data_IF_129082047861
#
_entry.id   IF_129082047861
#
_cell.length_a   1.000
_cell.length_b   1.000
_cell.length_c   1.000
_cell.angle_alpha   90.00
_cell.angle_beta   90.00
_cell.angle_gamma   90.00
#
_symmetry.space_group_name_H-M   'P 1'
#
loop_
_entity.id
_entity.type
_entity.pdbx_description
1 polymer ?
#
# COMPACT_ATOMS: atom_id res chain seq x y z
N UNK A 1 -22.59 8.59 17.67
CA UNK A 1 -21.59 8.81 17.47
C UNK A 1 -20.52 7.96 17.13
N UNK A 2 -20.38 6.50 17.82
CA UNK A 2 -19.41 5.94 17.01
C UNK A 2 -19.91 4.81 16.45
N UNK A 3 -21.19 4.42 15.81
CA UNK A 3 -21.90 3.74 14.92
C UNK A 3 -21.93 4.67 13.37
N UNK A 4 -21.76 5.93 13.47
CA UNK A 4 -22.02 7.04 12.27
C UNK A 4 -21.15 6.85 11.92
N UNK A 5 -19.95 6.68 12.42
CA UNK A 5 -17.99 6.91 12.17
C UNK A 5 -17.87 5.69 11.13
N UNK A 6 -18.13 4.64 11.92
CA UNK A 6 -17.97 3.37 11.01
C UNK A 6 -19.07 3.04 9.76
N UNK A 7 -20.42 3.85 10.07
CA UNK A 7 -21.07 3.48 8.79
C UNK A 7 -20.10 4.25 7.74
N UNK A 8 -20.11 5.74 8.28
CA UNK A 8 -19.27 6.37 7.01
C UNK A 8 -18.37 5.71 6.91
N UNK A 9 -17.37 5.11 7.21
CA UNK A 9 -15.91 4.41 7.01
C UNK A 9 -16.15 3.26 5.96
N UNK A 10 -17.57 2.61 6.10
CA UNK A 10 -17.99 1.46 4.97
C UNK A 10 -18.48 1.87 3.68
N UNK A 11 -19.12 3.47 3.99
CA UNK A 11 -20.05 4.09 2.71
C UNK A 11 -18.39 4.66 1.98
N UNK A 12 -17.49 5.36 2.49
CA UNK A 12 -15.88 5.27 1.90
C UNK A 12 -15.44 4.69 1.31
N UNK A 13 -15.54 2.90 1.39
CA UNK A 13 -14.70 1.92 1.15
C UNK A 13 -15.67 1.34 0.20
N UNK A 14 -17.14 1.15 0.19
CA UNK A 14 -17.73 0.96 -0.84
C UNK A 14 -17.80 1.77 -1.99
N UNK A 15 -17.88 3.00 -1.90
CA UNK A 15 -17.73 4.44 -3.02
C UNK A 15 -15.95 3.97 -3.65
N UNK A 16 -14.94 3.67 -3.28
CA UNK A 16 -13.71 3.09 -3.49
C UNK A 16 -13.83 2.16 -4.03
N UNK A 17 -14.38 1.02 -4.06
CA UNK A 17 -14.68 -0.46 -4.37
C UNK A 17 -15.48 -0.17 -5.81
N UNK A 18 -16.69 0.53 -5.76
CA UNK A 18 -16.97 0.97 -7.15
C UNK A 18 -16.35 1.49 -8.07
N UNK A 19 -15.37 2.38 -7.50
CA UNK A 19 -14.59 3.05 -8.64
C UNK A 19 -13.70 2.50 -9.32
N UNK A 20 -13.67 0.43 -9.11
CA UNK A 20 -13.12 0.06 -10.05
C UNK A 20 -13.53 -0.37 -11.47
N UNK A 21 -14.87 -0.08 -11.27
CA UNK A 21 -16.15 -0.56 -12.36
C UNK A 21 -15.53 0.35 -13.77
N UNK A 22 -14.83 2.11 -13.17
CA UNK A 22 -14.81 3.02 -13.67
C UNK A 22 -13.53 2.74 -14.31
N UNK A 23 -13.44 3.71 -15.76
CA UNK A 23 -12.05 3.97 -16.48
C UNK A 23 -11.46 5.54 -16.32
N UNK A 24 -10.30 5.44 -16.88
CA UNK A 24 -9.52 6.51 -17.02
C UNK A 24 -9.61 7.63 -15.61
N UNK A 25 -9.49 9.26 -15.98
CA UNK A 25 -9.74 10.45 -15.19
C UNK A 25 -11.06 9.91 -14.37
N UNK A 26 -11.68 9.34 -14.17
CA UNK A 26 -13.11 9.57 -13.31
C UNK A 26 -12.31 8.24 -12.27
N UNK A 27 -12.20 7.28 -12.85
CA UNK A 27 -11.61 6.30 -11.78
C UNK A 27 -11.09 7.00 -10.81
N UNK A 28 -9.89 7.94 -11.36
CA UNK A 28 -8.68 8.47 -10.56
C UNK A 28 -9.24 9.84 -9.88
N UNK A 29 -10.35 10.22 -9.78
CA UNK A 29 -11.25 11.12 -9.32
C UNK A 29 -12.37 10.61 -8.24
N UNK A 30 -12.95 9.45 -8.51
CA UNK A 30 -13.67 8.41 -7.27
C UNK A 30 -12.44 7.87 -6.01
N UNK A 31 -11.57 7.42 -6.59
CA UNK A 31 -10.76 6.82 -5.69
C UNK A 31 -9.94 7.95 -4.78
N UNK A 32 -9.96 9.18 -5.56
CA UNK A 32 -9.24 10.10 -4.85
C UNK A 32 -10.00 10.51 -3.37
N UNK A 33 -11.47 11.15 -3.84
CA UNK A 33 -12.31 11.21 -3.08
C UNK A 33 -12.13 10.39 -2.41
N UNK A 34 -12.96 8.43 -2.13
CA UNK A 34 -12.65 7.56 -1.00
C UNK A 34 -11.62 7.84 -0.17
N UNK A 35 -10.56 8.15 0.01
CA UNK A 35 -8.76 8.42 0.32
C UNK A 35 -9.15 9.47 0.86
N UNK A 36 -9.27 10.81 0.34
CA UNK A 36 -9.16 11.86 1.56
C UNK A 36 -10.71 11.63 2.18
N UNK A 37 -12.04 11.17 2.00
CA UNK A 37 -12.55 10.45 3.30
C UNK A 37 -12.73 9.74 3.84
N UNK A 38 -11.33 8.57 3.85
CA UNK A 38 -10.81 7.97 5.07
C UNK A 38 -9.92 8.10 5.54
N UNK A 39 -8.92 9.29 4.77
CA UNK A 39 -7.80 9.74 5.58
C UNK A 39 -8.50 10.47 6.23
N UNK A 40 -9.84 11.45 6.16
CA UNK A 40 -10.16 12.11 7.22
C UNK A 40 -11.07 11.24 8.74
N UNK A 41 -11.78 9.75 8.28
CA UNK A 41 -12.52 9.22 9.76
C UNK A 41 -11.79 8.50 9.98
N UNK A 42 -10.60 7.76 9.58
CA UNK A 42 -9.48 7.10 10.60
C UNK A 42 -8.66 7.76 11.02
N UNK A 43 -9.28 8.37 12.21
CA UNK A 43 -8.87 9.49 13.37
C UNK A 43 -7.84 8.70 14.39
N UNK A 44 -7.42 9.40 15.03
CA UNK A 44 -6.47 8.70 16.19
C UNK A 44 -6.90 7.42 17.24
N UNK A 45 -8.35 7.72 17.66
CA UNK A 45 -9.02 6.73 18.33
C UNK A 45 -9.22 5.61 17.68
N UNK A 46 -9.45 5.46 16.31
CA UNK A 46 -9.83 4.60 15.31
C UNK A 46 -8.35 3.89 14.96
N UNK A 47 -7.33 4.46 15.11
CA UNK A 47 -6.05 3.89 14.23
C UNK A 47 -5.45 3.31 15.77
N UNK A 48 -5.70 3.55 16.99
CA UNK A 48 -5.37 3.00 18.36
C UNK A 48 -5.65 1.42 18.21
N UNK A 49 -6.45 1.45 18.07
CA UNK A 49 -7.11 -0.13 18.08
C UNK A 49 -6.22 -1.38 16.86
N UNK A 50 -6.03 -0.59 15.83
CA UNK A 50 -6.10 -1.29 14.35
C UNK A 50 -3.99 -1.22 14.61
N UNK A 51 -3.86 -0.11 15.41
CA UNK A 51 -1.89 -0.46 15.39
C UNK A 51 -1.85 -1.50 16.85
N UNK A 52 -2.78 -1.61 17.52
CA UNK A 52 -2.52 -2.87 18.91
C UNK A 52 -2.50 -3.89 18.11
N UNK A 53 -3.34 -4.05 17.20
CA UNK A 53 -3.08 -5.44 16.47
C UNK A 53 -1.80 -6.11 15.47
N UNK A 54 -1.16 -4.66 14.95
CA UNK A 54 0.22 -4.84 14.36
C UNK A 54 1.01 -5.86 15.23
N UNK A 55 1.82 -7.21 14.24
CA UNK A 55 2.55 -7.96 14.43
C UNK A 55 1.83 -9.47 14.99
N UNK A 56 0.34 -9.22 15.23
CA UNK A 56 -0.32 -10.33 15.66
C UNK A 56 -0.83 -10.74 14.51
N UNK A 57 -1.49 -12.42 14.34
CA UNK A 57 -1.81 -12.96 13.21
C UNK A 57 -3.50 -12.44 13.29
N UNK A 58 -4.22 -11.89 14.27
CA UNK A 58 -5.35 -11.52 14.05
C UNK A 58 -5.52 -9.91 13.23
N UNK A 59 -4.57 -9.00 13.38
CA UNK A 59 -4.12 -8.04 12.71
C UNK A 59 -3.51 -7.60 11.61
N UNK A 60 -2.53 -7.46 11.14
CA UNK A 60 -1.31 -7.36 10.16
C UNK A 60 0.39 -7.52 10.42
N UNK A 61 0.81 -8.08 10.07
CA UNK A 61 2.29 -7.80 10.14
C UNK A 61 3.07 -7.23 9.61
N UNK A 62 4.49 -5.86 9.63
CA UNK A 62 5.48 -6.10 9.47
C UNK A 62 6.75 -6.52 9.31
N UNK A 63 7.62 -5.74 8.29
CA UNK A 63 8.97 -6.01 8.19
C UNK A 63 9.73 -5.82 9.28
N UNK A 64 8.96 -4.18 10.38
CA UNK A 64 9.67 -4.00 10.94
C UNK A 64 9.33 -4.53 12.35
N UNK A 65 8.70 -5.52 13.05
CA UNK A 65 8.09 -5.83 13.92
C UNK A 65 8.94 -6.18 14.54
N UNK A 66 10.30 -6.73 14.20
CA UNK A 66 11.53 -6.83 15.55
C UNK A 66 12.28 -5.70 15.10
N UNK A 67 12.60 -5.47 17.23
CA UNK A 67 13.60 -4.51 17.00
C UNK A 67 13.09 -2.74 17.12
N UNK A 68 12.09 -2.24 17.93
CA UNK A 68 11.57 -1.01 18.32
C UNK A 68 11.62 -0.37 17.23
N UNK A 69 11.93 -0.68 16.04
CA UNK A 69 11.08 0.08 14.81
C UNK A 69 9.66 0.18 14.64
N UNK A 70 9.18 1.12 14.03
CA UNK A 70 7.84 0.74 13.52
C UNK A 70 8.28 2.26 12.89
N UNK A 71 6.43 1.98 11.70
CA UNK A 71 5.78 2.24 10.40
C UNK A 71 5.86 3.42 11.79
N UNK A 72 5.36 4.85 10.97
CA UNK A 72 4.72 5.91 12.10
C UNK A 72 3.05 5.60 11.41
N UNK A 73 2.19 6.16 12.57
CA UNK A 73 1.02 6.04 12.09
C UNK A 73 0.00 6.27 10.86
N UNK A 74 0.92 7.77 9.75
CA UNK A 74 0.79 8.24 9.34
C UNK A 74 0.59 6.63 7.64
N UNK A 75 2.37 6.14 8.00
CA UNK A 75 1.98 4.80 7.16
C UNK A 75 1.39 3.93 6.93
N UNK A 76 0.87 3.50 8.96
CA UNK A 76 -0.02 2.30 8.82
C UNK A 76 -1.17 2.90 8.17
N UNK A 77 -1.65 3.81 8.31
CA UNK A 77 -3.34 4.53 7.66
C UNK A 77 -3.21 4.42 6.47
N UNK A 78 -1.67 4.74 5.78
CA UNK A 78 -2.25 5.00 3.89
C UNK A 78 -2.01 3.63 3.40
N UNK A 79 -1.33 2.77 4.35
CA UNK A 79 -1.42 1.13 3.86
C UNK A 79 -2.54 0.25 4.09
N UNK A 80 -3.13 0.61 5.37
CA UNK A 80 -4.57 0.27 5.91
C UNK A 80 -6.01 0.79 4.57
N UNK A 81 -5.34 2.08 4.07
CA UNK A 81 -6.92 2.93 2.95
C UNK A 81 -6.34 1.75 1.69
N UNK A 82 -5.16 1.99 1.40
CA UNK A 82 -4.66 1.19 0.34
C UNK A 82 -5.38 -0.73 0.26
N UNK A 83 -4.87 -0.93 1.48
CA UNK A 83 -5.63 -2.42 1.89
C UNK A 83 -6.94 -2.41 1.22
N UNK A 84 -8.05 -1.94 2.04
CA UNK A 84 -9.44 -1.68 2.20
C UNK A 84 -10.29 -1.41 0.88
N UNK A 85 -9.41 -0.64 -0.13
CA UNK A 85 -9.78 -0.06 -1.16
C UNK A 85 -9.21 -1.51 -2.07
N UNK A 86 -8.43 -2.12 -1.88
CA UNK A 86 -8.15 -3.18 -2.46
C UNK A 86 -9.13 -4.57 -2.05
N UNK A 87 -10.07 -4.31 -1.22
CA UNK A 87 -11.17 -5.20 -0.91
C UNK A 87 -10.62 -5.65 0.25
N UNK A 88 -9.81 -6.24 1.03
CA UNK A 88 -9.25 -6.58 2.03
C UNK A 88 -9.69 -6.14 3.38
N UNK A 89 -9.27 -6.40 4.39
CA UNK A 89 -9.74 -6.19 5.76
C UNK A 89 -8.65 -6.24 6.34
N UNK A 90 -8.93 -4.79 7.78
CA UNK A 90 -7.61 -4.80 9.05
C UNK A 90 -7.33 -6.17 9.51
N UNK A 91 -8.44 -6.78 9.58
CA UNK A 91 -8.05 -8.22 10.13
C UNK A 91 -7.75 -9.61 9.07
N UNK A 92 -7.35 -10.39 10.19
CA UNK A 92 -7.35 -11.65 9.58
C UNK A 92 -5.55 -12.28 9.03
N UNK A 93 -4.93 -11.02 9.30
CA UNK A 93 -3.57 -11.06 9.01
C UNK A 93 -3.74 -11.30 7.37
N UNK A 94 -5.32 -10.17 6.49
CA UNK A 94 -5.34 -10.01 5.16
C UNK A 94 -3.81 -8.98 3.97
N UNK A 95 -3.38 -7.98 4.97
CA UNK A 95 -2.49 -7.35 4.20
C UNK A 95 -1.09 -7.40 5.39
N UNK A 96 0.03 -7.30 4.83
CA UNK A 96 1.14 -7.02 5.45
C UNK A 96 1.74 -5.56 4.97
N UNK A 97 2.87 -5.06 5.99
CA UNK A 97 3.51 -3.37 5.26
C UNK A 97 4.70 -4.12 5.30
N UNK A 98 5.32 -3.92 3.99
CA UNK A 98 6.56 -4.24 4.33
C UNK A 98 7.44 -2.89 2.86
N UNK A 99 8.03 -3.06 3.64
CA UNK A 99 8.93 -1.10 3.32
C UNK A 99 8.13 -0.09 3.01
N UNK A 100 7.66 0.13 3.88
CA UNK A 100 6.46 1.09 4.10
C UNK A 100 4.90 0.84 2.91
N UNK A 101 4.78 -0.14 2.12
CA UNK A 101 3.65 -0.22 1.74
C UNK A 101 2.98 -1.38 1.79
N UNK A 102 1.80 -1.43 1.74
CA UNK A 102 0.92 -2.56 1.62
C UNK A 102 0.72 -4.14 0.46
N UNK A 103 0.74 -4.75 1.01
CA UNK A 103 0.85 -6.17 0.28
C UNK A 103 -0.65 -7.23 0.99
N UNK A 104 -1.12 -7.66 0.15
CA UNK A 104 -2.07 -8.60 0.25
C UNK A 104 -1.14 -10.01 0.38
N UNK A 105 -2.03 -10.64 1.68
CA UNK A 105 -1.37 -11.87 1.81
C UNK A 105 -2.24 -13.01 0.76
N UNK A 106 -1.36 -14.22 1.57
CA UNK A 106 -2.39 -15.66 1.21
C UNK A 106 -3.33 -15.96 1.51
N UNK A 107 -3.45 -14.83 3.00
CA UNK A 107 -5.14 -15.35 3.47
C UNK A 107 -5.92 -13.97 3.10
N UNK A 108 -5.68 -12.81 2.65
CA UNK A 108 -6.29 -11.99 2.00
C UNK A 108 -6.15 -12.14 0.81
N UNK A 109 -5.82 -13.02 -0.11
CA UNK A 109 -6.32 -13.55 -1.30
C UNK A 109 -7.02 -14.58 -1.39
N UNK A 110 -6.83 -15.34 -0.07
CA UNK A 110 -7.91 -16.21 -0.12
C UNK A 110 -9.47 -15.58 0.18
N UNK A 111 -9.42 -14.74 1.18
CA UNK A 111 -10.82 -14.21 1.36
C UNK A 111 -11.79 -13.25 0.32
N UNK A 112 -10.37 -12.79 -0.61
CA UNK A 112 -11.08 -12.32 -1.60
C UNK A 112 -11.60 -13.13 -2.94
N UNK A 113 -10.84 -14.15 -3.07
CA UNK A 113 -11.30 -15.57 -3.90
C UNK A 113 -12.40 -15.97 -3.13
N UNK A 114 -12.59 -16.08 -2.27
CA UNK A 114 -13.69 -16.76 -1.37
C UNK A 114 -15.02 -16.00 -1.39
N UNK A 115 -15.09 -14.67 -1.89
CA UNK A 115 -15.86 -13.37 -1.78
C UNK A 115 -16.87 -13.24 -3.11
N UNK A 116 -16.21 -14.25 -4.11
CA UNK A 116 -16.06 -14.17 -5.36
C UNK A 116 -17.23 -14.85 -5.99
N UNK A 117 -18.47 -14.51 -6.17
CA UNK A 117 -19.71 -15.50 -6.48
C UNK A 117 -19.59 -16.03 -7.76
N UNK A 118 -19.76 -17.40 -7.43
CA UNK A 118 -20.04 -18.44 -8.43
C UNK A 118 -18.71 -19.03 -9.05
N UNK A 119 -17.30 -18.60 -7.73
CA UNK A 119 -16.18 -19.08 -8.21
C UNK A 119 -16.17 -20.21 -7.34
N UNK A 120 -15.39 -21.27 -7.84
CA UNK A 120 -15.08 -22.28 -6.98
C UNK A 120 -13.70 -22.94 -7.84
N UNK A 121 -12.68 -22.96 -6.78
CA UNK A 121 -11.77 -23.38 -6.90
C UNK A 121 -10.72 -24.15 -6.20
N UNK A 122 -9.75 -25.27 -6.89
CA UNK A 122 -8.47 -25.87 -5.77
C UNK A 122 -7.08 -25.38 -6.80
N UNK A 123 -6.59 -25.34 -5.26
CA UNK A 123 -4.80 -25.10 -5.86
C UNK A 123 -3.99 -26.35 -5.19
N UNK A 124 -3.16 -27.06 -5.80
CA UNK A 124 -2.70 -27.88 -5.42
C UNK A 124 -0.89 -27.64 -5.79
N UNK A 125 -0.10 -28.15 -5.13
CA UNK A 125 1.35 -27.35 -5.18
C UNK A 125 1.92 -28.49 -5.54
N UNK A 126 2.90 -28.82 -6.64
CA UNK A 126 3.76 -30.30 -6.34
C UNK A 126 4.79 -29.75 -5.64
N UNK A 127 5.68 -30.85 -5.92
CA UNK A 127 7.19 -30.74 -4.98
C UNK A 127 7.98 -29.76 -5.15
N UNK A 128 8.65 -28.46 -4.17
CA UNK A 128 9.28 -27.73 -4.66
C UNK A 128 10.41 -28.34 -5.05
N UNK A 129 11.34 -27.47 -6.34
CA UNK A 129 12.14 -27.67 -6.99
C UNK A 129 13.44 -27.23 -6.22
N UNK A 130 14.20 -27.32 -5.37
CA UNK A 130 15.31 -26.30 -4.99
C UNK A 130 16.69 -26.11 -5.71
N UNK A 131 16.96 -24.81 -6.55
CA UNK A 131 18.08 -24.84 -6.92
C UNK A 131 19.45 -25.42 -5.97
N UNK A 132 20.76 -25.87 -6.53
CA UNK A 132 22.31 -26.76 -6.15
C UNK A 132 22.16 -25.86 -5.39
N UNK A 133 22.64 -24.33 -5.80
CA UNK A 133 22.61 -23.13 -5.08
C UNK A 133 22.09 -22.65 -3.75
N UNK A 134 20.92 -23.50 -3.43
CA UNK A 134 20.15 -22.93 -2.61
C UNK A 134 19.37 -21.67 -2.48
N UNK A 135 19.88 -20.84 -3.60
CA UNK A 135 19.39 -19.29 -3.18
C UNK A 135 17.77 -19.25 -4.35
N UNK A 136 17.09 -20.49 -5.06
CA UNK A 136 16.11 -20.42 -5.53
C UNK A 136 15.84 -21.50 -5.78
N UNK A 137 14.21 -21.16 -5.57
CA UNK A 137 13.41 -22.70 -5.86
C UNK A 137 12.12 -22.46 -7.08
N UNK A 138 11.70 -22.95 -7.72
CA UNK A 138 10.81 -23.54 -8.29
C UNK A 138 9.58 -24.63 -8.07
N UNK A 139 8.37 -23.62 -8.25
CA UNK A 139 7.38 -25.04 -7.61
C UNK A 139 6.17 -24.23 -8.65
N UNK A 140 5.20 -26.33 -9.16
CA UNK A 140 4.36 -25.51 -9.89
C UNK A 140 3.20 -25.82 -9.20
N UNK A 141 2.05 -24.69 -9.85
CA UNK A 141 0.95 -24.88 -8.76
C UNK A 141 -0.13 -24.70 -9.97
N UNK A 142 -1.04 -26.41 -9.63
CA UNK A 142 -2.16 -26.59 -10.44
C UNK A 142 -3.07 -25.85 -9.92
N UNK A 143 -3.67 -25.07 -10.68
CA UNK A 143 -4.91 -24.67 -10.19
C UNK A 143 -6.22 -25.22 -11.37
N UNK A 144 -6.78 -25.21 -10.83
CA UNK A 144 -8.32 -25.74 -10.95
C UNK A 144 -9.75 -25.12 -11.19
N UNK A 145 -10.25 -24.21 -11.46
CA UNK A 145 -11.38 -23.68 -11.18
C UNK A 145 -12.34 -23.61 -12.31
N UNK A 146 -13.83 -23.17 -11.69
CA UNK A 146 -15.40 -23.24 -12.27
C UNK A 146 -15.15 -21.83 -11.92
N UNK A 147 -15.91 -21.11 -13.25
CA UNK A 147 -15.92 -19.24 -13.25
C UNK A 147 -17.05 -19.17 -14.00
N UNK A 148 -18.29 -18.67 -13.80
CA UNK A 148 -19.71 -18.32 -14.64
C UNK A 148 -19.99 -19.60 -15.84
N UNK A 149 -19.78 -20.96 -15.37
CA UNK A 149 -20.39 -21.96 -15.71
C UNK A 149 -18.98 -22.59 -16.89
N UNK A 150 -17.50 -22.25 -16.85
CA UNK A 150 -16.41 -22.44 -17.59
C UNK A 150 -15.62 -23.17 -16.32
N UNK A 151 -14.98 -24.23 -16.68
CA UNK A 151 -14.31 -24.64 -16.03
C UNK A 151 -12.99 -25.18 -16.58
N UNK A 152 -11.37 -24.71 -15.69
CA UNK A 152 -10.23 -24.43 -16.21
C UNK A 152 -9.43 -24.82 -15.53
N UNK A 153 -8.27 -25.56 -15.85
CA UNK A 153 -7.37 -26.09 -15.43
C UNK A 153 -5.67 -25.28 -15.55
N UNK A 154 -5.13 -24.59 -15.00
CA UNK A 154 -3.75 -24.48 -15.35
C UNK A 154 -2.64 -24.52 -14.64
N UNK A 155 -1.39 -25.13 -14.86
CA UNK A 155 0.01 -25.01 -14.31
C UNK A 155 0.53 -23.61 -14.00
N UNK A 156 0.81 -22.95 -13.18
CA UNK A 156 1.54 -21.49 -13.08
C UNK A 156 2.57 -22.15 -12.91
N UNK A 157 3.97 -22.05 -12.79
CA UNK A 157 5.09 -22.08 -12.73
C UNK A 157 5.59 -20.65 -11.51
N UNK A 158 5.89 -21.19 -10.64
CA UNK A 158 6.15 -20.12 -9.62
C UNK A 158 7.89 -20.33 -9.32
N UNK A 159 8.49 -19.14 -9.59
CA UNK A 159 9.94 -18.98 -9.16
C UNK A 159 10.06 -18.42 -7.39
N UNK A 160 10.94 -18.54 -7.21
CA UNK A 160 10.72 -18.09 -5.37
C UNK A 160 12.38 -17.80 -5.48
N UNK A 161 12.56 -16.34 -4.70
CA UNK A 161 14.24 -16.70 -3.91
C UNK A 161 14.29 -17.16 -3.00
N UNK A 162 15.29 -17.71 -2.73
CA UNK A 162 15.46 -18.32 -0.74
C UNK A 162 16.64 -17.68 -0.14
N UNK A 163 16.54 -17.44 0.78
CA UNK A 163 17.81 -17.50 1.63
C UNK A 163 17.86 -18.60 2.60
N UNK A 164 19.39 -18.71 3.81
CA UNK A 164 19.64 -19.84 4.04
C UNK A 164 18.92 -20.50 5.13
N UNK A 165 17.65 -19.67 5.66
CA UNK A 165 16.50 -19.83 6.79
C UNK A 165 15.08 -20.25 5.89
N UNK A 166 15.04 -20.30 4.43
CA UNK A 166 13.41 -20.30 4.05
C UNK A 166 13.74 -21.72 3.98
N UNK A 167 12.43 -22.15 5.36
CA UNK A 167 11.95 -23.55 4.96
C UNK A 167 10.79 -23.78 3.77
N UNK A 168 10.60 -25.19 3.53
CA UNK A 168 9.37 -25.97 2.81
C UNK A 168 8.16 -25.17 2.96
N UNK A 169 8.10 -24.40 4.02
CA UNK A 169 6.59 -24.84 3.76
C UNK A 169 6.74 -23.05 4.04
N UNK A 170 7.64 -22.38 4.06
CA UNK A 170 7.72 -20.78 3.40
C UNK A 170 7.52 -20.70 2.10
N UNK A 171 8.77 -21.44 1.11
CA UNK A 171 7.96 -22.11 -0.37
C UNK A 171 7.12 -22.04 -0.46
N UNK A 172 6.67 -22.96 -0.28
CA UNK A 172 4.59 -23.86 -0.29
C UNK A 172 4.12 -22.24 -0.10
N UNK A 173 3.86 -21.49 1.48
CA UNK A 173 3.50 -20.57 1.49
C UNK A 173 3.30 -19.14 0.90
N UNK A 174 4.42 -19.06 0.29
CA UNK A 174 4.99 -17.72 -0.87
C UNK A 174 4.21 -18.35 -2.31
N UNK A 175 4.51 -19.58 -2.36
CA UNK A 175 4.14 -19.94 -4.27
C UNK A 175 2.30 -20.11 -3.95
N UNK A 176 1.90 -20.31 -2.97
CA UNK A 176 0.24 -20.58 -2.84
C UNK A 176 0.00 -19.10 -2.48
N UNK A 177 0.26 -17.71 -2.21
CA UNK A 177 -0.24 -17.06 -2.29
C UNK A 177 -0.03 -16.25 -4.12
N UNK A 178 1.32 -16.47 -4.30
CA UNK A 178 1.51 -16.13 -5.71
C UNK A 178 0.15 -16.84 -6.85
N UNK A 179 -0.20 -17.98 -6.43
CA UNK A 179 -1.48 -18.68 -6.97
C UNK A 179 -2.27 -18.14 -6.74
N UNK A 180 -2.88 -17.78 -5.68
CA UNK A 180 -4.01 -16.98 -5.42
C UNK A 180 -4.03 -15.83 -5.94
N UNK A 181 -2.77 -15.04 -5.98
CA UNK A 181 -2.92 -13.86 -6.73
C UNK A 181 -3.30 -13.93 -7.94
N UNK A 182 -2.60 -14.98 -8.94
CA UNK A 182 -2.57 -15.08 -10.21
C UNK A 182 -4.24 -15.33 -10.66
N UNK A 183 -4.90 -16.28 -9.62
CA UNK A 183 -6.39 -16.86 -9.81
C UNK A 183 -7.05 -15.40 -9.90
N UNK A 184 -7.03 -14.46 -8.85
CA UNK A 184 -7.78 -13.23 -8.32
C UNK A 184 -7.38 -12.37 -9.83
N UNK A 185 -6.36 -12.24 -10.23
CA UNK A 185 -6.48 -11.34 -11.11
C UNK A 185 -6.79 -11.73 -12.64
N UNK A 186 -6.52 -13.27 -12.88
CA UNK A 186 -7.15 -13.71 -14.08
C UNK A 186 -8.68 -14.14 -14.25
N UNK A 187 -9.27 -13.81 -12.50
CA UNK A 187 -10.84 -13.88 -12.42
C UNK A 187 -11.38 -12.13 -12.56
N UNK A 188 -10.60 -11.10 -12.15
CA UNK A 188 -11.14 -9.57 -12.03
C UNK A 188 -10.27 -8.81 -12.67
N UNK A 189 -9.25 -9.18 -13.70
CA UNK A 189 -8.53 -8.09 -14.32
C UNK A 189 -7.81 -7.41 -13.95
N UNK A 190 -7.99 -7.65 -12.44
CA UNK A 190 -7.11 -6.11 -11.38
C UNK A 190 -5.91 -7.25 -11.06
N UNK A 191 -5.00 -6.76 -11.79
CA UNK A 191 -3.49 -6.77 -11.51
C UNK A 191 -3.06 -5.81 -10.18
N UNK A 192 -1.58 -6.60 -9.21
CA UNK A 192 -1.49 -6.01 -8.01
C UNK A 192 0.01 -5.97 -8.13
N UNK A 193 0.41 -5.19 -6.98
CA UNK A 193 1.88 -5.37 -7.38
C UNK A 193 2.50 -7.05 -6.25
N UNK A 194 3.79 -7.39 -6.70
CA UNK A 194 4.00 -8.72 -5.81
C UNK A 194 4.86 -8.55 -4.71
N UNK A 195 4.71 -8.37 -3.52
CA UNK A 195 5.70 -8.25 -2.30
C UNK A 195 6.31 -8.87 -2.37
N UNK A 196 7.48 -9.13 -2.94
CA UNK A 196 9.29 -9.04 -2.12
C UNK A 196 9.67 -8.59 -2.45
N UNK A 197 10.16 -8.47 -1.22
CA UNK A 197 11.67 -6.96 -0.87
C UNK A 197 12.78 -7.86 -1.60
N UNK A 198 13.16 -6.80 -2.21
CA UNK A 198 15.16 -6.85 -2.70
C UNK A 198 15.21 -5.26 -2.57
N UNK A 199 16.42 -5.49 -1.67
CA UNK A 199 17.24 -4.36 -1.62
C UNK A 199 17.19 -2.35 -2.19
N UNK A 200 16.02 -2.56 -2.57
CA UNK A 200 14.92 -0.96 -2.71
C UNK A 200 15.19 -0.56 -1.44
N UNK A 201 16.69 0.15 -1.15
CA UNK A 201 16.34 1.27 -0.32
C UNK A 201 14.65 2.47 -0.81
N UNK A 202 14.11 2.32 0.15
CA UNK A 202 12.49 2.93 0.15
C UNK A 202 13.42 4.39 0.42
N UNK A 203 14.27 5.39 -1.00
CA UNK A 203 13.80 6.39 -0.12
C UNK A 203 12.74 6.89 0.08
N UNK A 204 12.46 7.17 1.10
CA UNK A 204 11.53 7.90 1.75
C UNK A 204 11.96 9.47 0.59
N UNK A 205 11.01 9.67 -0.03
CA UNK A 205 11.04 11.22 -0.43
C UNK A 205 10.57 11.29 0.87
N UNK A 206 11.45 11.62 1.89
CA UNK A 206 11.49 13.02 2.76
C UNK A 206 11.41 13.50 1.47
N UNK A 207 10.15 14.53 1.57
CA UNK A 207 9.84 15.84 0.97
C UNK A 207 10.62 16.44 2.49
N UNK A 208 12.05 16.36 2.69
CA UNK A 208 12.24 17.38 2.56
C UNK A 208 12.07 18.73 1.71
N UNK A 209 11.20 19.65 2.53
CA UNK A 209 10.54 20.50 1.71
C UNK A 209 10.83 21.41 0.36
N UNK A 210 10.45 20.43 -0.62
CA UNK A 210 11.19 21.15 -1.98
C UNK A 210 10.77 22.43 -2.08
N UNK A 211 9.67 22.74 -1.13
CA UNK A 211 8.85 24.13 -1.06
C UNK A 211 9.98 25.47 -0.34
N UNK A 212 10.73 24.49 0.76
CA UNK A 212 11.62 25.89 1.38
C UNK A 212 12.79 26.51 0.69
N UNK A 213 13.19 25.07 -0.17
CA UNK A 213 14.35 25.50 -1.01
C UNK A 213 14.05 25.92 -2.18
N UNK A 214 12.71 26.34 -2.89
CA UNK A 214 12.42 27.11 -4.29
C UNK A 214 12.19 28.55 -3.30
N UNK A 215 11.59 28.17 -2.22
CA UNK A 215 11.13 29.70 -1.81
C UNK A 215 12.15 30.53 -1.75
N UNK A 216 13.10 30.10 -1.06
CA UNK A 216 14.59 30.54 -0.48
C UNK A 216 15.69 31.06 -2.12
N UNK A 217 15.09 30.07 -2.55
CA UNK A 217 15.75 30.51 -4.38
C UNK A 217 15.06 31.97 -4.84
N UNK A 218 13.65 31.89 -4.65
CA UNK A 218 12.99 32.72 -4.89
C UNK A 218 13.23 34.17 -4.68
N UNK A 219 13.50 33.82 -3.18
CA UNK A 219 13.44 35.62 -2.53
C UNK A 219 14.97 35.89 -2.67
N UNK A 220 16.20 35.06 -3.21
CA UNK A 220 17.45 35.52 -3.14
C UNK A 220 17.32 35.93 -4.56
N UNK A 221 16.59 35.44 -5.47
CA UNK A 221 16.73 35.82 -6.98
C UNK A 221 15.79 37.10 -7.38
N UNK A 222 15.11 37.25 -6.73
CA UNK A 222 13.86 38.20 -6.76
C UNK A 222 14.64 39.75 -6.85
N UNK A 223 14.49 40.63 -7.73
CA UNK A 223 15.11 41.80 -8.39
C UNK A 223 13.88 42.60 -7.89
N UNK A 224 12.69 42.60 -7.30
CA UNK A 224 11.69 43.82 -7.28
C UNK A 224 10.82 43.36 -6.18
N UNK A 225 9.82 44.17 -5.85
CA UNK A 225 9.25 44.04 -4.53
C UNK A 225 7.85 43.31 -5.06
N UNK A 226 7.07 43.31 -6.15
CA UNK A 226 6.06 42.44 -6.63
C UNK A 226 6.34 41.09 -7.14
N UNK A 227 7.98 40.76 -7.29
CA UNK A 227 8.53 39.25 -7.57
C UNK A 227 8.53 38.81 -6.01
N UNK A 228 9.03 39.33 -4.79
CA UNK A 228 9.26 39.07 -3.99
C UNK A 228 7.85 38.99 -2.96
N UNK A 229 6.69 39.97 -3.19
CA UNK A 229 5.54 39.29 -2.89
C UNK A 229 4.54 38.23 -3.05
N UNK A 230 5.16 37.67 -3.65
CA UNK A 230 4.38 36.28 -4.41
C UNK A 230 4.35 35.12 -3.26
N UNK A 231 5.75 34.87 -2.64
CA UNK A 231 6.06 34.10 -1.44
C UNK A 231 5.71 34.86 -0.06
N UNK A 232 5.21 35.42 -0.11
CA UNK A 232 4.64 36.10 1.62
C UNK A 232 3.88 35.65 1.99
N UNK A 233 2.83 34.42 1.62
CA UNK A 233 2.12 33.57 1.69
C UNK A 233 2.68 32.26 2.40
N UNK A 234 3.63 32.35 1.94
CA UNK A 234 4.93 30.69 2.07
C UNK A 234 5.45 30.36 2.99
N UNK A 235 6.13 31.61 4.03
CA UNK A 235 6.92 31.54 4.59
C UNK A 235 6.69 30.74 6.18
N UNK A 236 7.06 29.58 5.88
CA UNK A 236 6.53 28.44 6.98
C UNK A 236 7.49 28.05 8.45
N UNK A 237 8.81 28.86 7.94
CA UNK A 237 9.87 28.72 8.88
C UNK A 237 10.07 29.90 9.19
N UNK A 238 11.15 30.58 10.21
CA UNK A 238 11.50 31.85 11.03
C UNK A 238 12.91 32.16 10.46
N UNK A 239 13.47 30.94 9.56
CA UNK A 239 14.19 31.43 9.04
C UNK A 239 14.46 32.33 7.13
N UNK A 240 13.07 31.47 6.95
CA UNK A 240 12.50 32.36 5.71
C UNK A 240 11.84 33.71 5.75
N UNK A 241 11.26 33.60 6.77
CA UNK A 241 10.80 34.97 7.14
C UNK A 241 11.95 36.08 7.34
N UNK A 242 12.88 35.71 8.00
CA UNK A 242 14.46 36.42 8.20
C UNK A 242 14.91 36.85 7.21
N UNK A 243 14.96 35.92 6.46
CA UNK A 243 15.69 36.07 4.63
C UNK A 243 14.76 36.97 3.65
N UNK A 244 13.34 36.47 3.73
CA UNK A 244 12.15 37.18 3.10
C UNK A 244 12.70 39.32 3.59
N UNK A 245 12.33 39.23 4.86
CA UNK A 245 12.74 40.83 5.39
C UNK A 245 13.73 41.48 4.98
N UNK A 246 15.04 40.59 5.31
CA UNK A 246 16.14 41.27 4.60
C UNK A 246 16.41 41.65 3.16
N UNK A 247 15.84 41.02 2.18
CA UNK A 247 15.49 40.73 1.16
C UNK A 247 14.65 42.09 0.25
N UNK A 248 13.58 42.17 1.24
CA UNK A 248 12.49 43.68 0.88
C UNK A 248 13.51 44.65 1.55
N UNK A 249 13.86 44.70 2.73
CA UNK A 249 14.75 45.92 3.26
C UNK A 249 15.75 46.24 2.04
N UNK A 250 16.28 45.43 1.50
CA UNK A 250 17.22 45.37 0.18
C UNK A 250 16.96 46.44 -1.09
N UNK A 251 15.59 45.91 -1.13
CA UNK A 251 15.02 46.13 -2.27
C UNK A 251 14.08 47.54 -2.66
N UNK A 252 13.92 47.86 -1.47
CA UNK A 252 13.38 49.07 -0.74
C UNK A 252 14.11 50.26 0.05
N UNK A 253 15.20 50.02 -1.27
CA UNK A 253 16.40 51.47 -0.53
C UNK A 253 16.30 51.57 -2.08
#
# INVERSE_FOLDING_TARGET
MENDSIKLLNEGIAKGLEANNLTGFEKAFKLSEAMVVLESLLTDDYMKPIIAMKGSRLGFKTDKDTKGDSYSKEIIKRCLIEAVLMGVQPVGNHFNIIAGNAYITREGYGYLLSNIQGLSYSIINELPRIANDKTSAAIEMNIKYTYKGNSNSVKVPIALKMDSYTSVDAIIGKATRKARKWLYEAITGCETTDGEVQDLPYELIKTKPENESNIKNIIEKSKTVSELEIVKDQLATPELETLYNEKMFSLCK
#
